data_IF_407800785097
#
_entry.id   IF_407800785097
#
_cell.length_a   1.000
_cell.length_b   1.000
_cell.length_c   1.000
_cell.angle_alpha   90.00
_cell.angle_beta   90.00
_cell.angle_gamma   90.00
#
_symmetry.space_group_name_H-M   'P 1'
#
loop_
_entity.id
_entity.type
_entity.pdbx_description
1 polymer ?
#
# COMPACT_ATOMS: atom_id res chain seq x y z
N UNK A 1 -8.42 17.86 7.93
CA UNK A 1 -8.73 19.50 7.55
C UNK A 1 -8.42 19.54 5.85
N UNK A 2 -8.24 19.06 5.39
CA UNK A 2 -8.01 19.48 3.70
C UNK A 2 -9.68 19.20 2.97
N UNK A 3 -10.09 17.76 3.60
CA UNK A 3 -11.28 17.64 3.30
C UNK A 3 -12.69 18.27 3.39
N UNK A 4 -12.50 18.95 5.07
CA UNK A 4 -13.43 19.57 5.45
C UNK A 4 -13.60 21.08 4.84
N UNK A 5 -12.40 21.50 4.32
CA UNK A 5 -12.16 22.86 3.73
C UNK A 5 -12.86 22.59 2.17
N UNK A 6 -12.14 21.59 1.53
CA UNK A 6 -12.80 21.14 0.19
C UNK A 6 -14.28 21.27 -0.04
N UNK A 7 -15.18 20.16 1.00
CA UNK A 7 -16.15 20.23 0.87
C UNK A 7 -16.96 21.15 1.44
N UNK A 8 -16.50 22.18 2.33
CA UNK A 8 -17.20 23.69 2.58
C UNK A 8 -16.92 24.61 1.05
N UNK A 9 -16.03 24.48 0.34
CA UNK A 9 -15.70 25.15 -0.60
C UNK A 9 -16.80 25.14 -1.95
N UNK A 10 -17.12 24.07 -1.80
CA UNK A 10 -17.70 23.89 -3.73
C UNK A 10 -18.25 22.09 -2.95
N UNK A 11 -19.86 22.02 -3.85
CA UNK A 11 -20.37 20.85 -4.09
C UNK A 11 -19.31 19.61 -4.12
N UNK A 12 -19.74 18.30 -3.34
CA UNK A 12 -19.64 17.25 -3.70
C UNK A 12 -19.55 16.82 -5.45
N UNK A 13 -20.52 17.04 -6.03
CA UNK A 13 -21.03 16.74 -7.27
C UNK A 13 -20.07 17.17 -8.39
N UNK A 14 -19.85 18.52 -8.34
CA UNK A 14 -18.77 19.25 -8.67
C UNK A 14 -17.39 18.93 -8.89
N UNK A 15 -16.75 18.10 -8.12
CA UNK A 15 -15.48 17.33 -8.13
C UNK A 15 -15.65 16.07 -8.14
N UNK A 16 -16.95 15.56 -8.47
CA UNK A 16 -16.49 13.91 -8.43
C UNK A 16 -16.52 14.08 -9.83
N UNK A 17 -15.27 12.66 -10.16
CA UNK A 17 -14.61 11.94 -11.03
C UNK A 17 -13.93 12.95 -11.53
N UNK A 18 -12.83 13.95 -10.76
CA UNK A 18 -11.85 14.43 -11.10
C UNK A 18 -10.37 14.03 -10.04
N UNK A 19 -9.57 13.28 -11.31
CA UNK A 19 -8.44 13.24 -10.99
C UNK A 19 -7.80 14.10 -10.41
N UNK A 20 -8.29 15.51 -10.52
CA UNK A 20 -7.35 16.55 -9.29
C UNK A 20 -8.75 17.56 -8.76
N UNK A 21 -9.21 16.72 -7.51
CA UNK A 21 -10.31 17.47 -6.98
C UNK A 21 -9.70 18.65 -6.00
N UNK A 22 -8.79 19.21 -5.83
CA UNK A 22 -8.40 20.38 -5.03
C UNK A 22 -8.01 21.35 -5.93
N UNK A 23 -7.32 21.15 -7.16
CA UNK A 23 -7.07 22.16 -7.91
C UNK A 23 -8.40 22.87 -8.76
N UNK A 24 -9.33 21.95 -9.14
CA UNK A 24 -10.23 21.98 -9.51
C UNK A 24 -11.37 23.23 -8.31
N UNK A 25 -11.42 22.67 -7.84
CA UNK A 25 -12.45 23.59 -6.53
C UNK A 25 -11.90 24.21 -6.38
N UNK A 26 -10.64 24.87 -6.79
CA UNK A 26 -10.08 26.36 -6.57
C UNK A 26 -10.14 26.96 -7.86
N UNK A 27 -9.87 25.98 -8.92
CA UNK A 27 -10.98 27.10 -10.44
C UNK A 27 -12.55 27.64 -10.57
N UNK A 28 -12.75 26.37 -9.40
CA UNK A 28 -14.49 26.70 -9.61
C UNK A 28 -15.01 28.00 -8.86
N UNK A 29 -14.35 28.40 -7.83
CA UNK A 29 -14.46 29.44 -7.57
C UNK A 29 -13.54 30.65 -7.67
N UNK A 30 -12.76 30.47 -9.00
CA UNK A 30 -12.29 31.81 -9.80
C UNK A 30 -10.71 32.00 -9.31
N UNK A 31 -10.62 31.41 -8.68
CA UNK A 31 -9.04 31.43 -7.96
C UNK A 31 -7.89 30.55 -8.63
N UNK A 32 -7.98 31.04 -9.87
CA UNK A 32 -6.88 30.01 -10.48
C UNK A 32 -5.13 30.16 -10.67
N UNK A 33 -4.91 31.41 -9.95
CA UNK A 33 -3.76 31.10 -9.87
C UNK A 33 -3.12 29.90 -8.43
N UNK A 34 -4.23 29.45 -7.46
CA UNK A 34 -4.15 29.12 -6.39
C UNK A 34 -4.28 27.16 -6.65
N UNK A 35 -5.24 27.41 -8.18
CA UNK A 35 -5.49 26.09 -8.52
C UNK A 35 -4.00 25.81 -9.05
N UNK A 36 -3.19 26.91 -9.90
CA UNK A 36 -1.56 26.70 -10.64
C UNK A 36 -0.44 26.19 -9.68
N UNK A 37 -0.49 26.56 -8.39
CA UNK A 37 0.46 26.60 -7.31
C UNK A 37 0.17 24.98 -6.64
N UNK A 38 -1.26 24.20 -6.51
CA UNK A 38 -2.24 23.19 -5.55
C UNK A 38 -1.21 22.45 -6.61
N UNK A 39 -1.68 22.25 -7.86
CA UNK A 39 -1.39 21.36 -9.34
C UNK A 39 0.42 21.54 -9.08
N UNK A 40 0.97 22.21 -9.25
CA UNK A 40 2.45 21.97 -9.19
C UNK A 40 2.96 21.63 -8.01
N UNK A 41 2.83 21.89 -6.87
CA UNK A 41 2.85 21.51 -5.92
C UNK A 41 2.25 19.51 -5.45
N UNK A 42 1.53 19.29 -6.23
CA UNK A 42 0.90 17.70 -6.33
C UNK A 42 1.80 16.94 -7.09
N UNK A 43 2.09 18.02 -8.21
CA UNK A 43 3.48 17.02 -9.01
C UNK A 43 4.85 16.63 -8.47
N UNK A 44 5.45 17.88 -7.75
CA UNK A 44 6.47 17.88 -6.69
C UNK A 44 6.41 17.05 -5.72
N UNK A 45 5.14 16.49 -4.90
CA UNK A 45 5.00 15.59 -3.71
C UNK A 45 4.63 14.13 -4.32
N UNK A 46 3.92 14.23 -5.63
CA UNK A 46 4.48 12.96 -6.01
C UNK A 46 5.29 12.47 -6.77
N UNK A 47 5.80 13.34 -7.32
CA UNK A 47 7.51 12.68 -7.67
C UNK A 47 8.50 12.23 -6.55
N UNK A 48 8.26 13.17 -5.51
CA UNK A 48 8.78 12.84 -3.95
C UNK A 48 8.56 11.16 -3.86
N UNK A 49 7.00 10.95 -3.20
CA UNK A 49 6.60 9.78 -3.05
C UNK A 49 6.84 8.79 -3.92
N UNK A 50 6.69 8.69 -5.15
CA UNK A 50 7.15 7.33 -6.03
C UNK A 50 8.83 7.24 -5.61
N UNK A 51 9.85 8.12 -5.92
CA UNK A 51 11.17 7.97 -5.68
C UNK A 51 11.39 7.30 -4.01
N UNK A 52 10.79 7.57 -3.39
CA UNK A 52 10.66 6.69 -2.45
C UNK A 52 10.07 5.46 -1.62
N UNK A 53 9.37 5.08 -2.84
CA UNK A 53 8.52 3.31 -3.17
C UNK A 53 9.65 3.07 -3.74
N UNK A 54 9.57 3.34 -4.74
CA UNK A 54 10.99 2.75 -5.18
C UNK A 54 12.18 2.49 -4.81
N UNK A 55 12.96 3.25 -3.85
CA UNK A 55 13.66 2.88 -2.87
C UNK A 55 13.36 1.89 -2.05
N UNK A 56 12.32 2.03 -1.39
CA UNK A 56 12.01 1.06 -0.52
C UNK A 56 11.57 -0.23 -0.80
N UNK A 57 11.07 -0.38 -2.42
CA UNK A 57 10.81 -1.68 -2.92
C UNK A 57 11.64 -2.22 -3.36
N UNK A 58 13.12 -1.48 -3.88
CA UNK A 58 14.05 -2.25 -4.16
C UNK A 58 15.51 -2.79 -3.55
N UNK A 59 14.93 -2.52 -1.88
CA UNK A 59 15.51 -2.94 -0.68
C UNK A 59 14.53 -4.21 -0.14
N UNK A 60 13.02 -3.99 -0.14
CA UNK A 60 12.65 -5.23 0.47
C UNK A 60 12.71 -6.46 -0.58
N UNK A 61 12.87 -6.27 -2.03
CA UNK A 61 13.59 -7.10 -2.47
C UNK A 61 14.67 -7.84 -2.74
N UNK A 62 15.58 -6.89 -2.36
CA UNK A 62 17.29 -7.14 -1.87
C UNK A 62 17.18 -8.13 -0.47
N UNK A 63 16.61 -7.63 0.94
CA UNK A 63 16.33 -8.08 1.86
C UNK A 63 15.72 -9.86 1.32
N UNK A 64 14.82 -10.03 0.90
CA UNK A 64 14.00 -10.75 0.52
C UNK A 64 14.89 -12.39 -0.37
N UNK A 65 15.58 -11.31 -1.55
CA UNK A 65 16.57 -12.56 -1.86
C UNK A 65 18.09 -12.60 -1.18
N UNK A 66 18.47 -11.66 0.00
CA UNK A 66 19.35 -12.33 0.68
C UNK A 66 19.11 -13.55 1.84
N UNK A 67 17.55 -13.31 2.00
CA UNK A 67 16.56 -14.54 2.78
C UNK A 67 16.93 -15.56 2.45
N UNK A 68 16.98 -15.94 0.70
CA UNK A 68 16.67 -17.03 -0.13
C UNK A 68 15.09 -17.26 -0.76
N UNK A 69 14.53 -16.05 -0.26
CA UNK A 69 13.42 -15.74 -0.51
C UNK A 69 12.78 -15.63 -2.58
N UNK A 70 13.97 -14.66 -2.85
CA UNK A 70 13.99 -14.66 -4.31
C UNK A 70 15.61 -15.07 -4.80
N UNK A 71 15.53 -14.92 -5.91
CA UNK A 71 16.53 -15.28 -7.10
C UNK A 71 17.85 -14.68 -6.47
N UNK A 72 19.30 -15.33 -6.19
CA UNK A 72 20.47 -14.59 -6.10
C UNK A 72 20.69 -13.38 -6.90
N UNK A 73 20.03 -12.93 -8.30
CA UNK A 73 20.45 -12.11 -8.93
C UNK A 73 19.63 -10.92 -8.25
N UNK A 74 19.10 -10.57 -7.71
CA UNK A 74 18.14 -9.87 -7.05
C UNK A 74 19.02 -9.14 -5.52
N UNK A 75 20.08 -9.76 -5.08
CA UNK A 75 21.02 -9.71 -4.05
C UNK A 75 22.23 -9.11 -4.10
N UNK A 76 22.20 -8.91 -5.46
CA UNK A 76 23.56 -7.74 -6.03
C UNK A 76 23.16 -6.79 -5.73
N UNK A 77 24.51 -6.21 -5.15
CA UNK A 77 24.81 -4.60 -5.27
C UNK A 77 25.67 -4.14 -6.08
N UNK A 78 25.79 -2.97 -5.88
CA UNK A 78 26.58 -1.68 -7.67
C UNK A 78 28.13 -1.74 -6.66
N UNK A 79 29.25 -2.49 -7.32
CA UNK A 79 30.14 -2.19 -6.47
C UNK A 79 30.36 -0.47 -6.11
N UNK A 80 30.34 0.49 -7.13
CA UNK A 80 30.65 2.11 -7.02
C UNK A 80 29.45 2.72 -5.91
N UNK A 81 28.17 2.53 -5.95
CA UNK A 81 27.28 2.96 -5.53
C UNK A 81 26.48 2.28 -4.25
N UNK A 82 26.77 1.12 -4.20
CA UNK A 82 26.21 0.25 -2.83
C UNK A 82 24.58 0.07 -3.09
N UNK A 83 23.94 0.17 -3.70
CA UNK A 83 23.10 0.34 -4.15
C UNK A 83 22.34 -1.21 -4.71
N UNK A 84 21.05 -1.93 -4.36
CA UNK A 84 20.80 -2.93 -5.58
C UNK A 84 20.58 -2.36 -6.84
N UNK A 85 21.08 -1.80 -7.69
CA UNK A 85 20.91 -1.48 -8.93
C UNK A 85 19.71 -2.70 -10.09
N UNK A 86 20.07 -3.93 -9.72
CA UNK A 86 19.03 -4.45 -10.40
C UNK A 86 17.92 -4.41 -10.26
N UNK A 87 17.14 -4.28 -9.29
CA UNK A 87 16.33 -4.09 -8.45
C UNK A 87 15.69 -3.21 -8.95
N UNK A 88 16.25 -1.72 -8.92
CA UNK A 88 15.33 -0.65 -8.90
C UNK A 88 15.53 -0.37 -10.44
N UNK A 89 16.19 -0.87 -11.52
CA UNK A 89 15.93 -1.22 -12.86
C UNK A 89 14.89 -1.74 -13.29
N UNK A 90 14.71 -3.27 -12.88
CA UNK A 90 13.89 -3.86 -12.54
C UNK A 90 12.61 -3.44 -12.71
N UNK A 91 11.97 -3.33 -11.16
CA UNK A 91 11.44 -2.74 -10.80
C UNK A 91 10.28 -1.44 -11.50
N UNK A 92 11.20 -0.20 -11.44
CA UNK A 92 11.87 1.07 -12.80
C UNK A 92 10.74 0.79 -14.27
N UNK A 93 11.13 -0.25 -14.74
CA UNK A 93 11.04 -0.88 -15.68
C UNK A 93 9.00 -1.42 -16.05
N UNK A 94 9.11 -2.04 -14.90
CA UNK A 94 7.67 -2.96 -14.71
C UNK A 94 6.61 -1.81 -14.06
N UNK A 95 6.83 -0.83 -13.10
CA UNK A 95 6.35 0.74 -12.83
C UNK A 95 6.02 0.92 -14.29
N UNK A 96 7.02 1.42 -14.64
CA UNK A 96 6.88 2.00 -16.30
C UNK A 96 5.73 1.53 -17.27
N UNK A 97 6.05 0.02 -17.77
CA UNK A 97 4.96 -0.71 -17.95
C UNK A 97 3.29 -0.51 -17.88
N UNK A 98 3.55 -1.23 -16.90
CA UNK A 98 2.28 -1.01 -16.02
C UNK A 98 1.76 0.24 -16.25
N UNK A 99 1.91 1.23 -16.09
CA UNK A 99 1.33 2.57 -15.68
C UNK A 99 1.04 3.29 -17.32
N UNK A 100 1.97 2.78 -18.19
CA UNK A 100 1.25 2.95 -19.78
C UNK A 100 0.15 2.14 -19.78
N UNK A 101 -0.30 0.62 -19.72
CA UNK A 101 -1.25 0.21 -20.08
C UNK A 101 -2.82 0.18 -18.96
N UNK A 102 -2.64 0.08 -17.78
CA UNK A 102 -3.52 0.00 -17.05
C UNK A 102 -3.94 0.98 -16.23
N UNK A 103 -5.54 1.55 -16.07
CA UNK A 103 -6.03 3.04 -15.39
C UNK A 103 -5.87 2.78 -14.11
N UNK A 104 -5.72 4.64 -13.59
CA UNK A 104 -5.06 5.02 -11.89
C UNK A 104 -5.81 4.31 -11.33
N UNK A 105 -7.40 4.00 -11.15
CA UNK A 105 -8.75 3.61 -10.33
C UNK A 105 -8.10 2.15 -9.99
N UNK A 106 -7.71 1.22 -10.65
CA UNK A 106 -7.07 0.10 -10.80
C UNK A 106 -6.28 -0.15 -9.57
N UNK A 107 -5.47 0.59 -9.40
CA UNK A 107 -3.81 0.80 -8.87
C UNK A 107 -3.68 1.59 -7.79
N UNK A 108 -5.13 2.32 -7.59
CA UNK A 108 -5.31 3.13 -5.80
C UNK A 108 -6.24 2.04 -5.21
N UNK A 109 -6.73 1.07 -6.30
CA UNK A 109 -7.50 0.28 -4.97
C UNK A 109 -6.47 -1.12 -4.68
N UNK A 110 -5.67 -1.32 -5.84
CA UNK A 110 -4.71 -2.62 -5.36
C UNK A 110 -3.89 -2.37 -3.99
N UNK A 111 -3.68 -0.95 -4.44
CA UNK A 111 -2.75 -0.50 -3.32
C UNK A 111 -3.41 0.00 -1.92
N UNK A 112 -4.79 0.11 -1.96
CA UNK A 112 -5.75 0.11 -0.56
C UNK A 112 -5.42 -1.26 -0.33
N UNK A 113 -6.08 -1.95 -0.94
CA UNK A 113 -6.18 -3.54 -0.34
C UNK A 113 -4.94 -4.48 -0.15
N UNK A 114 -3.88 -4.34 -0.41
CA UNK A 114 -2.46 -4.33 -0.01
C UNK A 114 -2.56 -3.92 0.91
N UNK A 115 -2.33 -2.61 1.63
CA UNK A 115 -2.05 -1.87 2.59
C UNK A 115 -2.47 -2.50 3.42
N UNK A 116 -3.97 -2.11 3.32
CA UNK A 116 -4.99 -2.42 4.49
C UNK A 116 -4.51 -3.87 5.09
N UNK A 117 -4.30 -4.72 4.39
CA UNK A 117 -3.89 -6.19 4.47
C UNK A 117 -2.82 -6.46 5.20
N UNK A 118 -1.88 -5.68 4.86
CA UNK A 118 -0.18 -5.37 4.97
C UNK A 118 -0.67 -5.43 7.21
N UNK A 119 -0.97 -4.08 7.05
CA UNK A 119 -1.57 -3.79 8.64
C UNK A 119 -1.54 -4.40 9.34
N UNK A 120 -3.03 -5.21 8.76
CA UNK A 120 -3.65 -6.79 9.61
C UNK A 120 -1.92 -7.41 9.78
N UNK A 121 -1.57 -8.03 8.95
CA UNK A 121 -0.63 -9.08 9.59
C UNK A 121 0.64 -8.36 10.34
N UNK A 122 1.31 -7.13 10.35
CA UNK A 122 1.91 -6.38 11.14
C UNK A 122 1.08 -6.26 12.75
N UNK A 123 -0.24 -6.10 12.64
CA UNK A 123 -0.58 -6.26 14.21
C UNK A 123 -0.79 -8.05 14.43
N UNK A 124 -1.22 -8.82 13.34
CA UNK A 124 -1.23 -10.44 14.18
C UNK A 124 0.49 -10.99 14.54
N UNK A 125 1.15 -9.91 13.46
CA UNK A 125 2.94 -10.43 14.23
C UNK A 125 3.43 -9.92 15.55
N UNK A 126 2.38 -8.32 16.11
CA UNK A 126 3.06 -7.94 17.09
C UNK A 126 2.25 -9.08 18.28
N UNK A 127 1.11 -9.12 17.83
CA UNK A 127 0.55 -9.81 19.17
C UNK A 127 1.33 -11.43 18.92
N UNK A 128 1.22 -12.12 17.82
CA UNK A 128 2.31 -13.60 18.26
C UNK A 128 3.77 -12.94 18.73
N UNK A 129 4.71 -12.30 18.17
CA UNK A 129 5.84 -12.11 18.85
C UNK A 129 6.06 -11.80 20.55
N UNK A 130 4.72 -11.06 20.34
CA UNK A 130 4.42 -11.08 22.24
C UNK A 130 4.42 -12.37 22.95
N UNK A 131 3.72 -13.01 22.47
CA UNK A 131 3.55 -14.33 23.12
C UNK A 131 4.72 -15.35 22.98
N UNK A 132 5.52 -15.15 22.11
CA UNK A 132 6.57 -16.29 21.48
C UNK A 132 8.22 -15.65 22.22
N UNK A 133 7.99 -14.71 22.00
CA UNK A 133 9.51 -13.88 22.55
C UNK A 133 8.68 -12.42 23.54
N UNK A 134 8.85 -12.66 24.95
CA UNK A 134 8.17 -11.48 25.15
C UNK A 134 9.44 -10.84 26.07
N UNK A 135 10.63 -11.30 26.40
CA UNK A 135 11.78 -10.56 26.62
C UNK A 135 12.67 -10.34 25.99
N UNK A 136 12.28 -10.00 24.32
CA UNK A 136 12.92 -9.46 23.43
C UNK A 136 12.80 -7.55 24.11
N UNK A 137 14.15 -7.48 24.01
CA UNK A 137 14.27 -5.54 23.76
C UNK A 137 13.50 -5.32 22.92
N UNK A 138 12.79 -4.43 23.26
CA UNK A 138 11.91 -3.70 22.26
C UNK A 138 12.01 -1.93 23.14
N UNK A 139 12.56 -1.00 21.38
CA UNK A 139 12.54 0.50 21.37
C UNK A 139 11.54 1.07 21.86
N UNK A 140 10.43 0.43 21.92
CA UNK A 140 9.06 0.74 21.75
C UNK A 140 8.02 -0.03 21.99
N UNK A 141 7.16 -0.05 22.98
CA UNK A 141 6.28 -0.80 23.59
C UNK A 141 5.06 -0.82 23.58
N UNK A 142 4.09 -0.80 22.41
CA UNK A 142 3.10 -1.06 22.29
C UNK A 142 2.11 -1.56 23.27
N UNK A 143 1.20 -0.10 23.56
CA UNK A 143 0.40 -0.10 24.88
C UNK A 143 -0.62 -0.58 24.42
N UNK A 144 -1.21 -1.25 26.04
CA UNK A 144 -2.69 -1.71 25.75
C UNK A 144 -2.94 -3.00 25.00
N UNK A 145 -1.71 -3.93 24.43
CA UNK A 145 -1.46 -5.14 23.82
C UNK A 145 -2.73 -6.05 24.50
N UNK A 146 -3.35 -6.84 24.35
CA UNK A 146 -4.11 -6.98 22.84
C UNK A 146 -4.62 -6.05 22.35
N UNK A 147 -5.57 -5.13 22.82
CA UNK A 147 -6.48 -4.09 22.43
C UNK A 147 -6.19 -3.52 21.13
N UNK A 148 -4.93 -2.91 21.41
CA UNK A 148 -4.87 -1.64 20.13
C UNK A 148 -4.45 -2.66 18.60
N UNK A 149 -3.89 -3.66 18.83
CA UNK A 149 -3.82 -4.70 17.59
C UNK A 149 -4.95 -4.78 16.93
N UNK A 150 -5.75 -5.47 18.00
CA UNK A 150 -6.96 -6.06 17.75
C UNK A 150 -8.00 -4.71 17.15
N UNK A 151 -7.73 -3.78 17.80
CA UNK A 151 -8.90 -2.28 17.11
C UNK A 151 -7.94 -2.03 15.46
N UNK A 152 -6.89 -2.25 15.45
CA UNK A 152 -6.07 -2.25 14.24
C UNK A 152 -6.56 -2.77 13.52
N UNK A 153 -6.44 -4.43 13.81
CA UNK A 153 -7.31 -5.48 12.54
C UNK A 153 -8.84 -5.06 12.46
N UNK A 154 -9.47 -4.82 13.30
CA UNK A 154 -10.83 -4.36 12.86
C UNK A 154 -11.08 -3.58 12.17
N UNK A 155 -10.82 -2.16 12.39
CA UNK A 155 -10.70 -0.82 11.30
C UNK A 155 -10.21 -1.21 9.89
N UNK A 156 -9.11 -1.97 10.01
CA UNK A 156 -8.81 -2.28 8.60
C UNK A 156 -9.81 -3.17 7.77
N UNK A 157 -10.41 -4.59 8.57
CA UNK A 157 -11.04 -5.58 8.08
C UNK A 157 -12.50 -4.26 8.10
N UNK A 158 -12.83 -3.49 8.81
CA UNK A 158 -13.55 -2.51 8.43
C UNK A 158 -13.72 -1.98 6.92
N UNK A 159 -12.89 -1.00 6.51
CA UNK A 159 -12.31 -0.56 5.55
C UNK A 159 -12.28 -1.50 4.08
N UNK A 160 -11.96 -2.67 4.57
CA UNK A 160 -11.83 -3.78 3.42
C UNK A 160 -13.05 -4.11 2.68
N UNK A 161 -13.66 -4.74 4.03
CA UNK A 161 -15.14 -5.26 3.71
C UNK A 161 -16.48 -4.16 3.48
N UNK A 162 -16.52 -2.93 4.80
CA UNK A 162 -17.78 -2.40 4.66
C UNK A 162 -18.63 -2.77 5.51
N UNK A 163 -19.28 -2.16 5.41
CA UNK A 163 -20.64 -2.42 6.53
C UNK A 163 -21.92 -2.56 5.79
N UNK A 164 -22.72 -3.61 5.55
CA UNK A 164 -23.86 -3.86 5.06
C UNK A 164 -24.77 -2.93 5.57
N UNK A 165 -25.40 -2.07 4.73
CA UNK A 165 -26.34 -1.08 5.57
C UNK A 165 -27.77 -1.45 4.73
N UNK A 166 -28.76 -1.44 5.35
CA UNK A 166 -30.37 -1.64 4.44
C UNK A 166 -30.46 -0.09 4.06
N UNK A 167 -30.99 -0.07 2.55
CA UNK A 167 -31.35 1.26 2.75
C UNK A 167 -32.28 0.42 1.56
N UNK A 168 -33.60 1.11 2.06
CA UNK A 168 -34.72 1.06 0.95
C UNK A 168 -35.15 0.09 0.72
N UNK A 169 -34.86 -0.95 1.82
CA UNK A 169 -35.20 -2.08 2.34
C UNK A 169 -34.46 -3.35 1.24
N UNK A 170 -33.10 -3.06 1.03
CA UNK A 170 -32.05 -3.70 -0.03
C UNK A 170 -30.86 -3.70 0.97
N UNK A 171 -30.20 -5.03 1.24
CA UNK A 171 -28.58 -4.89 1.67
C UNK A 171 -27.90 -4.15 0.60
N UNK A 172 -27.37 -3.49 0.81
CA UNK A 172 -26.82 -2.00 0.00
C UNK A 172 -25.24 -1.94 0.84
N UNK A 173 -24.56 -2.14 -0.01
CA UNK A 173 -23.20 -2.26 0.99
C UNK A 173 -22.62 -0.83 1.27
N UNK A 174 -22.63 -0.17 2.14
CA UNK A 174 -21.62 1.20 2.33
C UNK A 174 -20.21 1.34 2.49
N UNK A 175 -19.67 1.56 1.69
CA UNK A 175 -18.08 1.52 1.66
C UNK A 175 -17.96 0.20 1.73
N UNK A 176 -16.01 0.31 1.54
CA UNK A 176 -15.79 -1.23 1.27
C UNK A 176 -15.09 -1.00 -0.06
N UNK A 177 -14.25 -2.05 -0.62
CA UNK A 177 -13.59 -2.17 -1.97
C UNK A 177 -14.47 -3.10 -2.78
N UNK A 178 -14.35 -2.64 -3.96
CA UNK A 178 -15.36 -3.20 -5.21
C UNK A 178 -14.64 -4.86 -5.00
N UNK A 179 -15.81 -5.92 -5.59
CA UNK A 179 -16.12 -7.28 -5.86
C UNK A 179 -14.50 -7.25 -6.76
N UNK A 180 -14.30 -6.67 -7.19
CA UNK A 180 -13.33 -6.76 -8.95
C UNK A 180 -11.92 -6.64 -7.83
N UNK A 181 -11.58 -5.97 -6.95
CA UNK A 181 -10.52 -5.50 -6.17
C UNK A 181 -10.38 -6.85 -5.69
N UNK A 182 -11.31 -7.49 -4.97
CA UNK A 182 -11.21 -8.59 -3.91
C UNK A 182 -10.55 -9.81 -5.13
N UNK A 183 -11.15 -9.82 -6.35
CA UNK A 183 -10.65 -11.19 -6.95
C UNK A 183 -9.37 -10.74 -7.63
N UNK A 184 -8.94 -9.25 -8.23
CA UNK A 184 -7.49 -9.02 -8.13
C UNK A 184 -6.08 -9.03 -7.24
N UNK A 185 -6.94 -9.09 -5.81
CA UNK A 185 -6.18 -9.12 -4.60
C UNK A 185 -5.84 -10.58 -4.38
N UNK A 186 -6.67 -11.28 -4.76
CA UNK A 186 -6.65 -12.87 -4.04
C UNK A 186 -5.79 -13.50 -5.36
N UNK A 187 -6.02 -13.13 -6.74
CA UNK A 187 -5.09 -13.32 -7.74
C UNK A 187 -3.56 -13.24 -7.68
N UNK A 188 -3.17 -12.04 -6.98
CA UNK A 188 -2.33 -11.62 -6.56
C UNK A 188 -1.52 -12.56 -5.56
N UNK A 189 -1.97 -12.78 -4.51
CA UNK A 189 -1.87 -13.44 -3.40
C UNK A 189 -1.65 -14.85 -3.53
N UNK A 190 -2.51 -15.28 -4.41
CA UNK A 190 -2.88 -16.81 -4.86
C UNK A 190 -1.04 -16.93 -5.70
N UNK A 191 -0.45 -16.05 -6.96
CA UNK A 191 0.70 -16.03 -7.17
C UNK A 191 1.92 -15.43 -6.07
N UNK A 192 1.75 -14.99 -5.56
CA UNK A 192 3.12 -14.86 -4.56
C UNK A 192 3.14 -16.12 -3.56
N UNK A 193 2.02 -16.90 -3.19
CA UNK A 193 2.26 -17.98 -2.49
C UNK A 193 2.94 -19.25 -3.48
N UNK A 194 2.44 -19.17 -4.49
CA UNK A 194 2.85 -20.15 -5.57
C UNK A 194 4.19 -19.81 -5.70
N UNK A 195 4.65 -18.69 -5.74
CA UNK A 195 6.57 -18.13 -6.11
C UNK A 195 7.10 -18.69 -4.42
N UNK A 196 6.54 -18.41 -3.23
CA UNK A 196 6.62 -18.64 -2.59
C UNK A 196 6.34 -20.36 -2.10
N UNK A 197 5.99 -21.02 -1.70
CA UNK A 197 6.18 -22.63 -2.26
C UNK A 197 6.77 -23.00 -3.30
N UNK A 198 6.74 -22.58 -4.30
CA UNK A 198 7.58 -23.76 -5.27
C UNK A 198 8.91 -23.42 -5.23
N UNK A 199 9.54 -21.67 -5.09
CA UNK A 199 11.20 -21.17 -4.53
C UNK A 199 11.29 -20.82 -3.23
N UNK A 200 10.73 -19.77 -3.02
CA UNK A 200 10.91 -19.28 -1.74
C UNK A 200 11.47 -20.39 -0.66
N UNK A 201 10.47 -21.18 0.12
CA UNK A 201 9.86 -22.47 1.04
C UNK A 201 11.06 -23.61 1.02
N UNK A 202 12.07 -23.41 -0.78
CA UNK A 202 13.19 -24.43 -0.66
C UNK A 202 14.38 -24.40 -0.09
N UNK A 203 14.24 -23.13 -0.42
CA UNK A 203 15.60 -21.99 -0.29
C UNK A 203 15.95 -21.21 0.41
N UNK A 204 14.59 -21.18 1.56
CA UNK A 204 15.03 -19.87 2.80
C UNK A 204 16.19 -20.44 3.49
N UNK A 205 16.77 -19.82 3.67
CA UNK A 205 18.23 -19.41 4.42
C UNK A 205 17.24 -19.51 6.04
N UNK A 206 16.80 -19.35 6.11
CA UNK A 206 15.80 -18.64 7.92
C UNK A 206 15.16 -20.40 8.19
N UNK A 207 15.13 -21.12 7.42
CA UNK A 207 14.71 -22.45 8.03
C UNK A 207 15.75 -23.71 8.00
N UNK A 208 16.92 -22.97 7.82
CA UNK A 208 18.18 -23.79 8.09
C UNK A 208 19.07 -23.39 9.08
N UNK A 209 18.40 -22.33 10.33
CA UNK A 209 19.38 -21.55 11.29
C UNK A 209 18.60 -22.88 12.26
N UNK A 210 19.36 -23.44 12.84
CA UNK A 210 19.30 -24.45 14.36
C UNK A 210 18.89 -23.41 15.00
#
# INVERSE_FOLDING_TARGET
AASLVLTGMVSLDAIRGSDEPLAKAFSLIGINWAAGVVAFGAVIATTAVLLVFQYGQARIFFSMARDGLLPPAFAKIHPKYKTPYINTIWIGVVVAALSAFANLDVFIELTNIGTLFAFILVCIGIMVLRRTDPDRKRAFRTPLVPLTPILGILICLYLIVGIPMIENGRLVRSGGLPIETWIRFVVWLVLGLVIYFSYGFRKSRLAQRP
#
